data_IF_872636940608
#
_entry.id   IF_872636940608
#
_cell.length_a   1.000
_cell.length_b   1.000
_cell.length_c   1.000
_cell.angle_alpha   90.00
_cell.angle_beta   90.00
_cell.angle_gamma   90.00
#
_symmetry.space_group_name_H-M   'P 1'
#
loop_
_entity.id
_entity.type
_entity.pdbx_description
1 polymer ?
#
# COMPACT_ATOMS: atom_id res chain seq x y z
N UNK A 1 5.09 -23.63 10.72
CA UNK A 1 3.93 -22.19 10.65
C UNK A 1 2.93 -21.62 11.23
N UNK A 2 1.70 -22.88 11.45
CA UNK A 2 0.72 -22.35 12.27
C UNK A 2 0.88 -21.67 13.43
N UNK A 3 1.68 -22.34 14.60
CA UNK A 3 1.94 -21.68 15.89
C UNK A 3 2.24 -19.97 15.83
N UNK A 4 3.09 -19.81 14.78
CA UNK A 4 4.29 -19.15 14.63
C UNK A 4 2.73 -17.63 14.02
N UNK A 5 2.04 -18.13 13.40
CA UNK A 5 1.29 -17.40 12.76
C UNK A 5 -0.30 -17.16 13.47
N UNK A 6 -0.48 -17.93 15.03
CA UNK A 6 -1.22 -17.60 16.16
C UNK A 6 -0.95 -16.75 16.70
N UNK A 7 0.44 -16.81 17.11
CA UNK A 7 0.83 -15.53 17.65
C UNK A 7 1.01 -14.20 17.50
N UNK A 8 0.63 -13.74 16.10
CA UNK A 8 0.78 -12.68 15.43
C UNK A 8 -0.70 -12.61 14.91
N UNK A 9 -1.25 -13.16 14.78
CA UNK A 9 -2.80 -13.49 14.56
C UNK A 9 -3.50 -12.24 15.59
N UNK A 10 -3.77 -12.25 16.85
CA UNK A 10 -4.68 -11.24 17.53
C UNK A 10 -4.09 -9.69 17.17
N UNK A 11 -2.63 -9.24 17.22
CA UNK A 11 -1.98 -8.01 17.55
C UNK A 11 -2.59 -7.57 15.71
N UNK A 12 -2.55 -8.48 15.01
CA UNK A 12 -2.82 -8.00 13.21
C UNK A 12 -4.64 -7.90 13.30
N UNK A 13 -5.04 -9.13 13.39
CA UNK A 13 -6.75 -8.72 13.55
C UNK A 13 -7.22 -7.16 14.07
N UNK A 14 -6.71 -7.54 15.42
CA UNK A 14 -6.98 -5.20 15.89
C UNK A 14 -6.60 -4.28 15.08
N UNK A 15 -5.39 -4.68 13.96
CA UNK A 15 -5.13 -3.44 14.04
C UNK A 15 -6.19 -3.41 12.49
N UNK A 16 -6.16 -4.78 11.87
CA UNK A 16 -7.18 -4.50 10.46
C UNK A 16 -8.70 -4.45 11.15
N UNK A 17 -8.93 -4.33 12.19
CA UNK A 17 -9.95 -4.15 12.50
C UNK A 17 -10.49 -2.57 12.94
N UNK A 18 -9.59 -1.87 13.20
CA UNK A 18 -9.57 -0.60 13.88
C UNK A 18 -9.59 -0.02 12.55
N UNK A 19 -8.92 -0.26 11.28
CA UNK A 19 -8.63 0.47 9.98
C UNK A 19 -10.00 0.29 9.41
N UNK A 20 -10.44 -0.97 9.26
CA UNK A 20 -11.93 -1.04 8.90
C UNK A 20 -12.77 -0.29 9.37
N UNK A 21 -12.84 0.02 10.96
CA UNK A 21 -13.91 1.06 12.11
C UNK A 21 -13.78 2.20 10.96
N UNK A 22 -12.21 2.60 10.89
CA UNK A 22 -12.36 4.50 10.65
C UNK A 22 -12.75 3.98 9.24
N UNK A 23 -12.46 3.19 7.79
CA UNK A 23 -12.94 3.15 6.80
C UNK A 23 -14.16 3.11 6.53
N UNK A 24 -15.21 2.62 7.78
CA UNK A 24 -16.61 2.53 7.45
C UNK A 24 -17.23 4.05 8.11
N UNK A 25 -16.55 4.50 9.46
CA UNK A 25 -17.07 5.70 10.01
C UNK A 25 -17.05 6.81 8.73
N UNK A 26 -15.63 6.63 7.79
CA UNK A 26 -15.58 7.44 6.48
C UNK A 26 -16.46 7.28 5.88
N UNK A 27 -16.78 6.19 5.34
CA UNK A 27 -17.67 5.89 4.27
C UNK A 27 -19.07 6.67 4.88
N UNK A 28 -19.51 6.31 5.41
CA UNK A 28 -20.82 7.26 6.30
C UNK A 28 -20.60 8.53 6.73
N UNK A 29 -19.60 9.12 6.85
CA UNK A 29 -19.23 10.31 6.70
C UNK A 29 -19.91 10.87 5.39
N UNK A 30 -19.11 9.85 3.85
CA UNK A 30 -19.96 10.49 2.66
C UNK A 30 -20.99 10.57 2.67
N UNK A 31 -21.33 9.40 2.74
CA UNK A 31 -22.93 8.75 2.22
C UNK A 31 -24.00 10.26 2.96
N UNK A 32 -23.37 10.90 4.15
CA UNK A 32 -24.20 11.88 4.64
C UNK A 32 -24.08 12.94 3.99
N UNK A 33 -22.55 13.00 3.84
CA UNK A 33 -22.77 14.40 2.99
C UNK A 33 -22.80 14.46 1.45
N UNK A 34 -22.96 12.91 0.63
CA UNK A 34 -23.75 12.80 -0.58
C UNK A 34 -25.68 13.73 -0.18
N UNK A 35 -26.30 12.64 0.55
CA UNK A 35 -27.48 12.99 1.41
C UNK A 35 -27.96 14.65 1.64
N UNK A 36 -27.29 14.86 2.16
CA UNK A 36 -27.12 16.93 2.62
C UNK A 36 -26.84 17.46 1.38
N UNK A 37 -26.60 16.79 0.13
CA UNK A 37 -25.86 17.67 -0.95
C UNK A 37 -24.74 18.31 -0.73
N UNK A 38 -23.69 17.96 -0.12
CA UNK A 38 -21.96 18.79 0.41
C UNK A 38 -21.57 18.28 -0.49
N UNK A 39 -21.45 16.87 -1.06
CA UNK A 39 -20.87 16.60 -2.03
C UNK A 39 -21.15 17.32 -3.68
N UNK A 40 -20.58 17.49 -4.54
CA UNK A 40 -20.58 18.22 -5.94
C UNK A 40 -20.18 17.70 -7.03
N UNK A 41 -20.48 17.18 -7.97
CA UNK A 41 -20.00 16.20 -8.61
C UNK A 41 -19.72 17.04 -10.14
N UNK A 42 -18.73 16.98 -10.46
CA UNK A 42 -18.12 17.60 -11.93
C UNK A 42 -18.24 16.40 -12.71
N UNK A 43 -18.62 16.75 -14.01
CA UNK A 43 -18.58 15.67 -15.32
C UNK A 43 -17.97 16.32 -16.18
N UNK A 44 -16.62 16.02 -16.00
CA UNK A 44 -16.16 16.70 -17.90
C UNK A 44 -15.60 15.46 -17.86
N UNK A 45 -16.10 15.84 -19.80
CA UNK A 45 -15.78 15.01 -20.86
C UNK A 45 -15.11 15.49 -21.39
N UNK A 46 -13.80 15.49 -20.91
CA UNK A 46 -12.27 15.32 -22.43
C UNK A 46 -11.96 14.28 -23.03
N UNK A 47 -12.30 14.53 -24.45
CA UNK A 47 -11.44 13.28 -24.66
C UNK A 47 -10.12 14.41 -24.95
N UNK A 48 -9.34 12.44 -25.50
CA UNK A 48 -7.89 13.50 -25.90
C UNK A 48 -6.64 13.90 -25.09
N UNK A 49 -7.25 13.51 -23.66
CA UNK A 49 -6.44 14.60 -22.55
C UNK A 49 -5.48 12.96 -21.47
N UNK A 50 -4.28 13.46 -21.09
CA UNK A 50 -3.63 12.02 -20.42
C UNK A 50 -4.85 11.90 -19.11
N UNK A 51 -4.89 10.39 -18.97
CA UNK A 51 -6.01 10.00 -17.48
C UNK A 51 -5.59 10.63 -16.42
N UNK A 52 -3.77 10.74 -16.24
CA UNK A 52 -4.03 11.49 -14.71
C UNK A 52 -4.95 12.84 -15.18
N UNK A 53 -4.26 13.65 -16.04
CA UNK A 53 -5.33 15.23 -15.91
C UNK A 53 -6.84 15.07 -15.75
N UNK A 54 -7.16 13.82 -16.34
CA UNK A 54 -9.04 13.33 -16.32
C UNK A 54 -9.07 13.30 -15.01
N UNK A 55 -8.12 12.31 -14.09
CA UNK A 55 -8.17 12.26 -12.62
C UNK A 55 -8.06 13.41 -11.94
N UNK A 56 -6.89 14.40 -11.86
CA UNK A 56 -7.17 15.21 -11.03
C UNK A 56 -8.05 16.22 -11.66
N UNK A 57 -8.84 16.24 -12.99
CA UNK A 57 -9.65 16.67 -12.71
C UNK A 57 -11.48 16.84 -12.09
N UNK A 58 -11.33 15.24 -11.68
CA UNK A 58 -12.59 14.77 -11.11
C UNK A 58 -12.00 15.00 -9.67
N UNK A 59 -11.09 15.00 -9.03
CA UNK A 59 -10.53 15.17 -7.54
C UNK A 59 -10.05 16.49 -7.49
N UNK A 60 -11.60 17.74 -7.45
CA UNK A 60 -11.37 18.51 -6.80
C UNK A 60 -12.32 19.00 -5.98
N UNK A 61 -12.14 19.78 -5.16
CA UNK A 61 -13.52 20.49 -4.08
C UNK A 61 -13.74 19.26 -3.23
N UNK A 62 -14.23 18.64 -2.84
CA UNK A 62 -15.06 17.69 -1.96
C UNK A 62 -14.30 16.38 -2.06
N UNK A 63 -14.27 15.70 -3.62
CA UNK A 63 -14.15 14.46 -4.17
C UNK A 63 -12.36 14.54 -3.66
N UNK A 64 -11.81 15.64 -3.64
CA UNK A 64 -10.16 15.91 -3.05
C UNK A 64 -10.23 15.70 -2.15
N UNK A 65 -10.80 16.25 -1.01
CA UNK A 65 -10.61 16.13 0.51
C UNK A 65 -10.80 14.54 0.71
N UNK A 66 -11.75 13.68 0.75
CA UNK A 66 -12.17 12.74 0.28
C UNK A 66 -11.33 11.38 0.30
N UNK A 67 -10.86 11.74 -1.06
CA UNK A 67 -9.34 11.14 -1.83
C UNK A 67 -8.22 11.42 -0.76
N UNK A 68 -7.94 12.43 -0.20
CA UNK A 68 -6.66 12.25 0.82
C UNK A 68 -7.33 11.94 1.92
N UNK A 69 -8.07 11.54 2.59
CA UNK A 69 -8.45 11.08 3.48
C UNK A 69 -8.33 9.34 3.23
N UNK A 70 -8.73 8.62 2.27
CA UNK A 70 -8.52 7.70 2.14
C UNK A 70 -6.87 7.10 1.78
N UNK A 71 -6.49 8.01 0.70
CA UNK A 71 -4.45 7.65 0.75
C UNK A 71 -4.07 8.03 2.25
N UNK A 72 -4.67 8.98 2.91
CA UNK A 72 -4.04 8.51 4.36
C UNK A 72 -3.94 7.62 5.27
N UNK A 73 -5.49 6.91 5.18
CA UNK A 73 -6.21 5.95 5.94
C UNK A 73 -4.93 4.54 5.33
N UNK A 74 -4.83 4.75 3.61
CA UNK A 74 -4.05 3.43 2.88
C UNK A 74 -2.64 3.76 3.90
N UNK A 75 -1.91 4.95 3.98
CA UNK A 75 -0.65 5.28 4.12
C UNK A 75 -0.12 4.58 5.99
N UNK A 76 -1.49 5.25 6.98
CA UNK A 76 -1.38 4.81 7.91
C UNK A 76 -1.66 3.43 7.91
N UNK A 77 -2.60 2.51 7.46
CA UNK A 77 -2.95 1.13 7.78
C UNK A 77 -1.28 0.52 6.60
N UNK A 78 -0.65 1.07 6.18
CA UNK A 78 0.82 0.59 5.07
C UNK A 78 1.78 0.67 6.58
N UNK A 79 1.99 1.67 7.13
CA UNK A 79 2.79 2.30 8.15
C UNK A 79 2.97 0.95 9.41
N UNK A 80 1.51 1.23 9.63
CA UNK A 80 0.94 0.81 11.22
C UNK A 80 1.66 -1.22 10.80
N UNK A 81 1.39 -1.90 9.55
CA UNK A 81 1.47 -3.42 9.37
C UNK A 81 3.04 -3.21 9.87
N UNK A 82 3.80 -2.84 9.35
CA UNK A 82 5.65 -3.07 9.11
C UNK A 82 5.79 -2.71 10.73
N UNK A 83 5.42 -1.61 10.56
CA UNK A 83 5.96 -1.52 12.48
C UNK A 83 5.47 -1.72 13.54
N UNK A 84 4.37 -2.66 13.59
CA UNK A 84 3.53 -3.61 14.32
C UNK A 84 4.71 -5.51 14.22
N UNK A 85 5.12 -5.78 13.19
CA UNK A 85 5.96 -6.54 12.71
C UNK A 85 7.32 -6.38 13.25
N UNK A 86 7.77 -5.09 13.46
CA UNK A 86 9.03 -4.94 14.22
C UNK A 86 8.48 -5.22 15.41
N UNK A 87 7.83 -4.62 15.94
CA UNK A 87 7.78 -4.24 17.50
C UNK A 87 7.49 -5.58 18.07
N UNK A 88 6.67 -6.81 17.67
CA UNK A 88 6.54 -7.94 17.75
C UNK A 88 7.96 -9.06 18.01
N UNK A 89 8.69 -8.64 16.38
CA UNK A 89 9.92 -9.27 16.56
C UNK A 89 11.16 -8.64 17.75
N UNK A 90 10.74 -7.34 18.02
CA UNK A 90 11.94 -6.74 19.19
C UNK A 90 11.10 -7.10 20.36
N UNK A 91 9.92 -7.82 20.46
CA UNK A 91 9.82 -8.30 21.89
C UNK A 91 9.48 -10.08 21.72
N UNK A 92 10.45 -10.21 20.92
CA UNK A 92 10.90 -11.75 20.84
C UNK A 92 9.69 -12.67 20.87
N UNK A 93 8.35 -12.23 20.24
CA UNK A 93 7.15 -13.01 19.75
C UNK A 93 7.60 -14.42 18.89
N UNK A 94 6.99 -14.73 18.90
CA UNK A 94 7.20 -16.70 18.34
C UNK A 94 6.59 -16.10 16.96
N UNK A 95 7.21 -16.21 15.62
CA UNK A 95 7.35 -16.11 14.25
C UNK A 95 8.15 -14.84 13.57
N UNK A 96 7.70 -13.30 14.00
CA UNK A 96 8.58 -12.41 13.68
C UNK A 96 9.71 -12.64 13.50
N UNK A 97 10.59 -11.59 12.17
CA UNK A 97 11.81 -12.18 11.97
C UNK A 97 12.27 -13.34 10.63
N UNK A 98 11.11 -13.40 10.38
CA UNK A 98 11.18 -14.64 8.80
C UNK A 98 10.78 -14.27 8.19
N UNK A 99 11.08 -14.08 6.90
CA UNK A 99 11.12 -13.55 5.37
C UNK A 99 9.51 -14.08 5.16
N UNK A 100 9.20 -15.36 5.65
CA UNK A 100 8.00 -16.06 4.95
C UNK A 100 6.85 -15.28 5.76
N UNK A 101 7.37 -14.83 7.25
CA UNK A 101 5.99 -14.10 7.92
C UNK A 101 5.89 -12.83 7.48
N UNK A 102 6.92 -12.40 7.49
CA UNK A 102 7.01 -10.93 6.58
C UNK A 102 6.37 -10.66 5.47
N UNK A 103 6.18 -11.41 4.45
CA UNK A 103 5.63 -11.54 3.09
C UNK A 103 4.14 -12.28 3.50
N UNK A 104 3.96 -12.98 4.07
CA UNK A 104 2.56 -13.08 4.38
C UNK A 104 1.68 -12.01 5.09
N UNK A 105 2.18 -11.62 6.32
CA UNK A 105 1.77 -10.05 7.14
C UNK A 105 1.54 -8.80 5.98
N UNK A 106 2.65 -8.67 5.20
CA UNK A 106 2.76 -7.69 4.26
C UNK A 106 1.95 -7.82 3.10
N UNK A 107 1.18 -8.89 3.14
CA UNK A 107 0.34 -9.19 1.80
C UNK A 107 -1.14 -9.11 2.34
N UNK A 108 -1.66 -9.53 3.58
CA UNK A 108 -2.85 -9.31 4.93
C UNK A 108 -2.39 -7.69 4.78
N UNK A 109 -1.51 -6.87 4.84
CA UNK A 109 -2.09 -5.42 5.46
C UNK A 109 -1.84 -4.76 4.36
N UNK A 110 -1.46 -5.06 2.74
CA UNK A 110 -1.61 -4.53 1.85
C UNK A 110 -2.90 -4.70 1.07
N UNK A 111 -3.52 -5.83 1.23
CA UNK A 111 -5.02 -6.43 1.20
C UNK A 111 -6.02 -5.74 1.86
N UNK A 112 -5.38 -5.30 3.29
CA UNK A 112 -6.91 -4.25 3.94
C UNK A 112 -6.95 -2.96 3.68
N UNK A 113 -5.61 -2.84 3.68
CA UNK A 113 -5.35 -1.20 2.94
C UNK A 113 -5.95 -0.92 1.79
N UNK A 114 -5.97 -1.71 0.79
CA UNK A 114 -6.94 -1.95 -0.43
C UNK A 114 -7.99 -2.01 0.11
N UNK A 115 -8.81 -2.99 0.68
CA UNK A 115 -10.07 -2.93 1.10
C UNK A 115 -11.11 -1.47 1.68
N UNK A 116 -9.74 -1.10 2.65
CA UNK A 116 -10.39 -0.11 3.23
C UNK A 116 -10.41 1.61 2.43
N UNK A 117 -9.44 1.58 1.75
CA UNK A 117 -9.16 2.52 -0.34
C UNK A 117 -10.83 2.35 -0.70
N UNK A 118 -10.58 1.35 -1.27
CA UNK A 118 -12.24 0.79 -2.12
C UNK A 118 -13.13 1.18 -1.09
N UNK A 119 -13.32 0.94 0.14
CA UNK A 119 -14.76 1.52 0.78
C UNK A 119 -14.65 2.69 1.09
N UNK A 120 -13.78 3.63 1.03
CA UNK A 120 -13.72 4.71 0.88
C UNK A 120 -14.15 5.25 -0.36
N UNK A 121 -13.31 5.12 -1.43
CA UNK A 121 -13.10 5.54 -2.62
C UNK A 121 -14.57 5.60 -3.70
N UNK A 122 -15.46 4.05 -2.91
CA UNK A 122 -16.31 3.86 -3.54
C UNK A 122 -17.76 4.57 -3.37
N UNK A 123 -17.52 5.36 -2.47
CA UNK A 123 -18.09 6.76 -1.86
C UNK A 123 -18.05 8.23 -2.31
N UNK A 124 -16.66 8.05 -3.26
CA UNK A 124 -16.14 9.37 -3.82
C UNK A 124 -16.91 9.40 -4.74
N UNK A 125 -16.98 8.84 -5.64
CA UNK A 125 -17.80 8.83 -7.21
C UNK A 125 -19.08 8.29 -7.24
N UNK A 126 -20.30 9.32 -8.13
CA UNK A 126 -21.28 9.14 -8.35
C UNK A 126 -21.60 7.58 -9.47
N UNK A 127 -22.53 6.78 -9.34
CA UNK A 127 -22.80 5.82 -9.99
C UNK A 127 -22.75 6.28 -11.24
N UNK A 128 -23.26 7.29 -11.50
CA UNK A 128 -23.16 7.96 -13.33
C UNK A 128 -22.02 8.39 -13.57
N UNK A 129 -21.04 9.42 -12.84
CA UNK A 129 -19.44 9.34 -13.24
C UNK A 129 -18.97 7.86 -13.40
N UNK A 130 -19.46 7.01 -12.72
CA UNK A 130 -18.36 5.81 -12.84
C UNK A 130 -19.28 5.10 -13.98
N UNK A 131 -20.72 4.96 -14.88
CA UNK A 131 -21.36 4.62 -15.82
C UNK A 131 -20.76 5.33 -16.91
N UNK A 132 -20.27 6.81 -16.66
CA UNK A 132 -19.96 7.61 -17.84
C UNK A 132 -18.38 7.29 -18.34
N UNK A 133 -17.70 6.67 -17.11
CA UNK A 133 -16.20 6.42 -17.29
C UNK A 133 -16.00 4.90 -17.67
N UNK A 134 -16.83 4.00 -17.77
CA UNK A 134 -16.66 2.71 -17.99
C UNK A 134 -16.23 2.29 -19.30
N UNK A 135 -17.20 3.18 -20.23
CA UNK A 135 -16.98 3.03 -21.89
C UNK A 135 -15.23 3.19 -22.10
N UNK A 136 -14.33 4.03 -21.67
CA UNK A 136 -12.88 4.37 -21.54
C UNK A 136 -12.17 3.71 -20.99
N UNK A 137 -12.74 2.40 -19.91
CA UNK A 137 -11.52 1.68 -19.38
C UNK A 137 -11.26 0.46 -19.58
N UNK A 138 -10.08 0.12 -20.01
CA UNK A 138 -9.62 -1.86 -20.60
C UNK A 138 -10.22 -2.26 -20.40
N UNK A 139 -10.66 -3.57 -20.96
CA UNK A 139 -11.44 -4.56 -20.89
C UNK A 139 -10.97 -5.07 -19.17
N UNK A 140 -12.43 -5.98 -18.88
CA UNK A 140 -12.06 -6.00 -17.29
C UNK A 140 -11.14 -7.15 -17.19
N UNK A 141 -10.64 -8.27 -17.73
CA UNK A 141 -9.09 -8.72 -18.03
C UNK A 141 -8.23 -8.35 -17.79
N UNK A 142 -8.16 -7.24 -18.61
CA UNK A 142 -6.64 -6.19 -18.27
C UNK A 142 -7.10 -5.38 -17.13
N UNK A 143 -7.84 -4.74 -16.25
CA UNK A 143 -8.05 -4.46 -15.08
C UNK A 143 -7.21 -5.68 -14.05
N UNK A 144 -8.07 -6.62 -13.88
CA UNK A 144 -7.89 -7.39 -13.28
C UNK A 144 -6.15 -7.78 -12.83
N UNK A 145 -5.57 -8.17 -13.98
CA UNK A 145 -4.41 -8.36 -14.00
C UNK A 145 -3.37 -7.28 -13.87
N UNK A 146 -3.70 -6.04 -13.85
CA UNK A 146 -3.44 -4.75 -13.19
C UNK A 146 -3.33 -4.70 -11.81
N UNK A 147 -4.28 -4.75 -11.85
CA UNK A 147 -5.03 -4.92 -9.61
C UNK A 147 -3.91 -6.33 -9.14
N UNK A 148 -3.82 -7.38 -9.92
CA UNK A 148 -3.29 -8.20 -9.10
C UNK A 148 -1.59 -8.12 -9.02
N UNK A 149 -0.84 -7.53 -10.60
CA UNK A 149 0.56 -7.11 -10.43
C UNK A 149 0.69 -5.97 -9.34
N UNK A 150 -0.22 -4.90 -8.76
CA UNK A 150 -0.21 -3.97 -8.22
C UNK A 150 -0.22 -4.71 -6.79
N UNK A 151 -1.23 -5.48 -6.23
CA UNK A 151 -1.30 -6.27 -5.12
C UNK A 151 0.13 -6.37 -4.70
N UNK A 152 0.43 -7.37 -6.02
CA UNK A 152 1.72 -7.94 -5.64
C UNK A 152 2.94 -7.31 -5.31
N UNK A 153 2.75 -5.81 -6.06
CA UNK A 153 3.87 -4.66 -5.79
C UNK A 153 3.79 -4.39 -3.94
N UNK A 154 2.47 -4.27 -3.63
CA UNK A 154 2.40 -3.57 -2.57
C UNK A 154 2.41 -4.59 -1.74
N UNK A 155 2.00 -5.69 -1.44
CA UNK A 155 2.47 -7.16 -0.56
C UNK A 155 3.90 -7.45 -0.77
N UNK A 156 4.68 -7.65 -1.52
CA UNK A 156 6.18 -7.39 -1.12
C UNK A 156 6.87 -6.41 -0.47
N UNK A 157 6.66 -5.21 -0.94
CA UNK A 157 6.84 -3.73 -0.24
C UNK A 157 6.78 -4.23 1.00
N UNK A 158 5.41 -4.42 1.57
CA UNK A 158 5.30 -4.26 3.20
C UNK A 158 5.47 -5.72 3.92
N UNK A 159 5.94 -6.42 3.26
CA UNK A 159 7.16 -7.96 3.29
C UNK A 159 8.60 -7.03 3.72
N UNK A 160 9.07 -6.73 2.59
CA UNK A 160 10.44 -5.79 2.74
C UNK A 160 10.28 -4.99 3.88
N UNK A 161 9.78 -4.15 4.05
CA UNK A 161 9.44 -2.81 5.32
C UNK A 161 9.44 -3.92 6.32
N UNK A 162 8.56 -4.83 6.49
CA UNK A 162 8.79 -5.64 7.71
C UNK A 162 9.83 -6.37 8.32
N UNK A 163 10.40 -6.71 7.28
CA UNK A 163 11.65 -7.67 7.71
C UNK A 163 12.83 -6.32 7.81
N UNK A 164 12.90 -5.68 7.47
CA UNK A 164 13.92 -4.44 7.00
C UNK A 164 13.67 -3.58 8.85
N UNK A 165 12.29 -3.47 9.35
CA UNK A 165 11.92 -3.29 10.51
C UNK A 165 12.93 -3.94 11.82
N UNK A 166 12.63 -5.21 11.60
CA UNK A 166 13.19 -6.43 11.98
C UNK A 166 14.74 -5.96 12.00
N UNK A 167 15.22 -6.11 10.86
CA UNK A 167 16.58 -6.45 11.18
C UNK A 167 17.23 -4.82 11.44
N UNK A 168 16.35 -3.78 11.78
CA UNK A 168 17.12 -2.53 12.48
C UNK A 168 16.84 -2.61 13.57
N UNK A 169 16.04 -3.15 14.26
CA UNK A 169 16.02 -3.70 16.00
C UNK A 169 17.12 -4.54 16.35
N UNK A 170 16.97 -5.71 15.44
CA UNK A 170 17.73 -6.92 15.76
C UNK A 170 19.93 -6.72 15.94
N UNK A 171 19.49 -5.18 14.97
CA UNK A 171 21.07 -4.51 14.85
C UNK A 171 21.54 -3.50 15.84
N UNK A 172 20.26 -2.72 16.69
CA UNK A 172 20.45 -1.79 17.88
C UNK A 172 21.24 -2.06 18.99
N UNK A 173 21.55 -1.60 19.47
CA UNK A 173 22.13 -1.79 20.99
C UNK A 173 21.86 -1.13 21.71
N UNK A 174 20.44 0.00 21.51
CA UNK A 174 20.17 1.04 22.40
C UNK A 174 18.80 1.52 21.11
N UNK A 175 17.94 1.99 21.96
CA UNK A 175 16.85 2.87 21.32
C UNK A 175 17.23 3.84 20.13
N UNK A 176 18.27 4.38 20.63
CA UNK A 176 18.32 5.68 19.72
C UNK A 176 19.28 5.10 18.52
N UNK A 177 20.05 4.03 18.13
CA UNK A 177 20.74 3.71 17.39
C UNK A 177 19.35 2.60 16.48
N UNK A 178 18.90 2.14 17.16
CA UNK A 178 17.33 1.46 16.43
C UNK A 178 16.79 2.89 15.66
N UNK A 179 16.29 3.84 16.29
CA UNK A 179 16.19 4.87 15.57
C UNK A 179 16.69 4.97 14.48
N UNK A 180 18.19 5.52 14.28
CA UNK A 180 19.20 5.84 13.54
C UNK A 180 18.95 5.33 12.90
N UNK A 181 19.15 3.71 12.46
CA UNK A 181 19.05 2.45 11.61
C UNK A 181 17.74 2.07 11.01
N UNK A 182 16.59 2.89 11.35
CA UNK A 182 15.27 2.69 10.64
C UNK A 182 15.54 3.92 9.82
N UNK A 183 15.98 5.18 10.16
CA UNK A 183 15.93 6.16 9.37
C UNK A 183 16.67 5.88 7.91
N UNK A 184 18.14 5.58 8.10
CA UNK A 184 19.13 5.01 7.31
C UNK A 184 18.05 3.84 6.14
N UNK A 185 17.81 2.97 6.89
CA UNK A 185 17.15 1.96 6.23
C UNK A 185 15.93 2.57 5.27
N UNK A 186 14.81 3.60 5.73
CA UNK A 186 13.97 4.02 5.14
C UNK A 186 14.47 5.07 4.14
N UNK A 187 15.56 5.86 4.19
CA UNK A 187 16.22 6.75 3.05
C UNK A 187 16.71 5.47 2.08
N UNK A 188 17.41 4.43 2.04
CA UNK A 188 17.94 3.83 1.55
C UNK A 188 17.11 2.73 0.72
N UNK A 189 15.92 2.22 1.48
CA UNK A 189 15.23 1.03 1.07
C UNK A 189 14.50 1.93 0.23
N UNK A 190 13.79 3.30 0.38
CA UNK A 190 12.80 4.46 0.07
C UNK A 190 13.22 4.77 -1.33
N UNK A 191 14.68 5.54 -1.48
CA UNK A 191 15.15 5.97 -2.71
C UNK A 191 15.26 4.59 -3.57
N UNK A 192 15.28 3.68 -3.48
CA UNK A 192 15.58 1.97 -4.42
C UNK A 192 13.85 2.10 -4.51
N UNK A 193 12.68 2.18 -3.88
CA UNK A 193 11.51 2.35 -4.75
C UNK A 193 11.02 3.29 -4.60
N UNK A 194 11.14 4.09 -4.55
CA UNK A 194 11.02 5.84 -5.20
C UNK A 194 11.50 5.53 -7.15
N UNK A 195 12.86 4.81 -7.23
CA UNK A 195 13.09 4.94 -8.43
C UNK A 195 12.60 3.88 -9.10
N UNK A 196 11.56 3.12 -8.58
CA UNK A 196 11.60 1.87 -9.26
C UNK A 196 9.58 2.24 -9.37
N UNK A 197 9.37 3.44 -8.08
CA UNK A 197 7.73 3.61 -8.16
C UNK A 197 7.71 5.05 -9.47
N UNK A 198 8.84 5.70 -9.44
CA UNK A 198 8.98 6.94 -10.54
C UNK A 198 9.00 6.38 -12.08
N UNK A 199 9.64 5.40 -12.36
CA UNK A 199 9.81 4.33 -13.31
C UNK A 199 8.52 3.82 -13.92
N UNK A 200 7.74 3.06 -13.27
CA UNK A 200 6.69 2.73 -13.12
C UNK A 200 5.52 3.48 -13.85
N UNK A 201 5.22 4.81 -12.44
CA UNK A 201 4.51 5.88 -12.77
C UNK A 201 4.62 6.07 -14.32
N UNK A 202 6.00 6.88 -14.75
CA UNK A 202 6.35 7.05 -16.23
C UNK A 202 6.28 6.50 -17.47
N UNK A 203 6.14 4.78 -17.08
CA UNK A 203 5.55 3.88 -18.16
C UNK A 203 3.91 4.19 -18.31
N UNK A 204 3.29 4.56 -17.08
CA UNK A 204 2.14 4.31 -17.27
C UNK A 204 1.60 5.62 -17.35
N UNK A 205 2.13 6.88 -17.33
CA UNK A 205 1.73 8.25 -17.48
C UNK A 205 2.07 8.63 -18.84
N UNK A 206 1.85 7.47 -19.82
CA UNK A 206 2.71 7.95 -21.61
C UNK A 206 0.98 7.66 -22.52
N UNK A 207 0.99 8.54 -23.89
CA UNK A 207 -0.10 8.67 -24.62
C UNK A 207 -0.78 6.91 -24.98
N UNK A 208 0.65 6.46 -25.14
CA UNK A 208 0.28 5.04 -25.79
C UNK A 208 1.36 4.10 -24.58
N UNK A 209 0.31 3.20 -23.73
CA UNK A 209 0.66 2.72 -22.94
C UNK A 209 1.77 1.15 -23.25
N UNK A 210 2.80 0.93 -23.35
CA UNK A 210 3.21 -0.07 -23.62
C UNK A 210 3.35 -1.48 -22.11
N UNK A 211 2.58 -2.25 -22.93
CA UNK A 211 2.55 -3.16 -21.40
C UNK A 211 3.98 -3.93 -21.39
N UNK A 212 4.44 -3.95 -22.20
CA UNK A 212 5.74 -4.91 -22.18
C UNK A 212 6.27 -4.14 -21.25
N UNK A 213 6.66 -2.91 -20.91
CA UNK A 213 7.79 -1.70 -20.01
C UNK A 213 7.10 -1.79 -19.26
N UNK A 214 5.57 -1.50 -18.21
CA UNK A 214 5.21 -1.67 -17.43
C UNK A 214 5.13 -2.42 -17.33
N UNK A 215 5.13 -3.89 -17.59
CA UNK A 215 5.47 -5.30 -17.01
C UNK A 215 6.53 -5.75 -16.67
N UNK A 216 7.71 -5.32 -17.02
CA UNK A 216 9.12 -5.47 -16.76
C UNK A 216 9.08 -4.02 -15.23
N UNK A 217 9.28 -3.02 -15.13
CA UNK A 217 8.57 -2.43 -14.39
C UNK A 217 8.36 -2.88 -12.66
N UNK A 218 6.97 -3.42 -13.01
CA UNK A 218 6.42 -4.17 -12.11
C UNK A 218 7.20 -5.65 -11.57
N UNK A 219 8.03 -6.21 -12.51
CA UNK A 219 8.71 -7.26 -11.96
C UNK A 219 9.61 -6.94 -11.63
N UNK A 220 10.55 -5.56 -11.99
CA UNK A 220 11.52 -5.00 -11.62
C UNK A 220 11.33 -4.85 -9.76
N UNK A 221 10.25 -4.22 -9.68
CA UNK A 221 9.31 -3.90 -8.57
C UNK A 221 9.48 -5.21 -7.32
N UNK A 222 8.66 -6.15 -7.78
CA UNK A 222 8.94 -7.50 -6.78
C UNK A 222 10.34 -8.32 -7.22
N UNK A 223 11.10 -8.14 -7.53
CA UNK A 223 11.73 -8.87 -7.22
C UNK A 223 13.08 -8.15 -6.65
N UNK A 224 13.25 -6.47 -6.46
CA UNK A 224 13.70 -5.54 -5.26
C UNK A 224 13.43 -5.72 -4.26
N UNK A 225 11.93 -5.57 -3.92
CA UNK A 225 11.67 -6.23 -2.74
C UNK A 225 11.76 -7.36 -2.41
N UNK A 226 11.90 -8.43 -3.41
CA UNK A 226 12.27 -9.89 -2.17
C UNK A 226 13.89 -9.64 -1.99
N UNK A 227 14.50 -8.83 -2.48
CA UNK A 227 16.27 -8.96 -2.60
C UNK A 227 15.97 -7.81 -1.09
N UNK A 228 15.16 -6.89 -1.17
CA UNK A 228 15.40 -6.27 0.15
C UNK A 228 15.06 -7.40 1.38
N UNK A 229 13.73 -7.77 1.23
CA UNK A 229 13.69 -8.89 2.78
C UNK A 229 14.41 -9.81 2.64
N UNK A 230 15.17 -10.73 1.59
CA UNK A 230 16.15 -11.48 2.24
C UNK A 230 17.60 -11.10 2.46
N UNK A 231 17.60 -9.85 1.75
CA UNK A 231 18.85 -9.15 2.42
C UNK A 231 18.79 -8.41 4.08
N UNK A 232 17.66 -8.20 3.86
CA UNK A 232 17.45 -8.04 5.57
C UNK A 232 17.34 -9.12 6.57
N UNK A 233 16.87 -9.95 6.29
CA UNK A 233 17.08 -11.42 7.00
C UNK A 233 18.66 -11.35 6.87
N UNK A 234 19.62 -11.74 5.85
CA UNK A 234 21.03 -12.15 6.27
C UNK A 234 21.44 -10.81 7.08
N UNK A 235 21.02 -9.48 7.54
CA UNK A 235 21.54 -8.78 7.87
C UNK A 235 21.44 -8.73 9.24
N UNK A 236 19.79 -9.89 9.86
CA UNK A 236 19.55 -9.85 11.07
C UNK A 236 20.32 -10.62 11.75
N UNK A 237 20.99 -11.84 10.66
CA UNK A 237 21.17 -13.14 11.61
C UNK A 237 22.84 -12.94 11.71
N UNK A 238 23.00 -12.16 10.59
CA UNK A 238 25.03 -11.83 10.63
C UNK A 238 25.46 -11.64 12.11
N UNK A 239 24.52 -10.92 13.42
CA UNK A 239 24.92 -10.33 14.51
C UNK A 239 24.34 -11.55 15.56
N UNK A 240 23.63 -12.11 15.29
CA UNK A 240 23.42 -13.33 16.26
C UNK A 240 24.43 -14.23 16.71
N UNK A 241 25.88 -14.39 15.71
CA UNK A 241 26.53 -15.15 15.73
C UNK A 241 28.16 -14.33 16.23
#
# INVERSE_FOLDING_TARGET
MKEQMKGMARPFAMLFCLAAAVAVVGRVGLAVMDLTGTISYDYISAADVPILDVVCSILTGSAFVAFMFAAGLALVVSTAGPTLYGLLCARGAVGPGRPASAFLWGWATAFVALLCLLVVVSGILSAVQVGSMSSKLPSAPVLALALVGFAAFLGTLLGAASMTVCACFARARDEARAGWNLVVAALACGFVVMVLTVGTFAALNAASIQLGVVGAWLAADVVVNLVIMFGANALAKKQLR
#
